data_IF_193785180562
#
_entry.id   IF_193785180562
#
_cell.length_a   1.000
_cell.length_b   1.000
_cell.length_c   1.000
_cell.angle_alpha   90.00
_cell.angle_beta   90.00
_cell.angle_gamma   90.00
#
_symmetry.space_group_name_H-M   'P 1'
#
loop_
_entity.id
_entity.type
_entity.pdbx_description
1 polymer ?
#
# COMPACT_ATOMS: atom_id res chain seq x y z
N UNK A 1 0.90 8.50 2.95
CA UNK A 1 0.65 9.48 4.17
C UNK A 1 0.75 8.64 5.29
N UNK A 2 1.52 9.17 6.21
CA UNK A 2 2.29 8.93 7.46
C UNK A 2 1.67 9.07 8.41
N UNK A 3 1.31 8.17 9.61
CA UNK A 3 0.54 8.67 10.88
C UNK A 3 1.35 8.23 11.72
N UNK A 4 1.40 9.01 12.85
CA UNK A 4 1.75 8.70 14.37
C UNK A 4 0.63 7.86 15.13
N UNK A 5 0.70 6.49 15.63
CA UNK A 5 0.25 5.36 15.80
C UNK A 5 0.80 5.06 17.45
N UNK A 6 -0.32 5.06 18.86
CA UNK A 6 -0.02 4.47 19.53
C UNK A 6 0.15 3.63 19.92
N UNK A 7 1.52 2.91 20.73
CA UNK A 7 0.95 1.27 21.66
C UNK A 7 0.72 1.66 23.01
N UNK A 8 -0.83 1.41 22.83
CA UNK A 8 -1.11 1.48 23.90
C UNK A 8 -0.63 0.88 25.31
N UNK A 9 0.24 -0.29 25.45
CA UNK A 9 0.54 -1.00 26.49
C UNK A 9 1.97 -0.54 26.74
N UNK A 10 2.57 0.42 25.84
CA UNK A 10 4.09 1.03 26.55
C UNK A 10 3.59 2.41 26.87
N UNK A 11 1.98 2.97 26.61
CA UNK A 11 2.18 4.37 26.85
C UNK A 11 2.13 4.54 28.42
N UNK A 12 2.22 5.50 29.52
CA UNK A 12 2.65 5.72 30.38
C UNK A 12 2.55 7.41 30.75
N UNK A 13 1.02 7.75 30.33
CA UNK A 13 0.97 9.43 30.14
C UNK A 13 0.88 9.81 31.38
N UNK A 14 0.89 9.56 33.03
CA UNK A 14 1.20 9.85 34.36
C UNK A 14 2.74 10.19 34.46
N UNK A 15 3.83 9.82 33.35
CA UNK A 15 5.07 9.75 33.80
C UNK A 15 5.99 10.35 32.45
N UNK A 16 5.63 11.23 31.67
CA UNK A 16 5.55 11.30 30.39
C UNK A 16 6.08 13.18 29.94
N UNK A 17 5.11 13.83 30.85
CA UNK A 17 4.76 15.06 30.79
C UNK A 17 4.40 15.43 29.33
N UNK A 18 3.13 14.69 29.23
CA UNK A 18 2.64 15.18 27.84
C UNK A 18 3.06 15.57 26.52
N UNK A 19 4.90 14.73 26.52
CA UNK A 19 5.74 15.73 25.49
C UNK A 19 5.26 15.17 24.22
N UNK A 20 4.75 13.88 24.12
CA UNK A 20 4.26 14.00 22.39
C UNK A 20 3.11 14.80 22.02
N UNK A 21 2.09 15.78 22.86
CA UNK A 21 1.65 16.77 22.74
C UNK A 21 2.18 17.52 22.57
N UNK A 22 3.23 18.15 23.92
CA UNK A 22 3.94 19.81 24.15
C UNK A 22 4.50 20.00 22.40
N UNK A 23 5.59 18.98 21.98
CA UNK A 23 5.85 18.98 21.04
C UNK A 23 5.51 18.57 19.61
N UNK A 24 4.03 18.05 19.45
CA UNK A 24 3.87 18.27 18.28
C UNK A 24 4.05 19.31 17.45
N UNK A 25 4.37 19.76 16.44
CA UNK A 25 4.21 21.12 15.71
C UNK A 25 2.58 21.16 14.93
N UNK A 26 1.38 20.40 14.72
CA UNK A 26 0.22 20.80 14.62
C UNK A 26 -0.48 21.17 15.88
N UNK A 27 -0.17 20.79 16.99
CA UNK A 27 -0.97 21.08 18.19
C UNK A 27 -0.02 22.45 18.48
N UNK A 28 0.92 22.92 18.21
CA UNK A 28 1.80 24.03 18.61
C UNK A 28 1.42 25.05 17.78
N UNK A 29 0.84 24.60 16.58
CA UNK A 29 0.06 25.56 15.80
C UNK A 29 -1.38 25.85 15.49
N UNK A 30 -2.19 25.23 16.85
CA UNK A 30 -3.64 25.22 17.37
C UNK A 30 -4.12 24.47 16.53
N UNK A 31 -3.71 23.05 16.30
CA UNK A 31 -4.64 22.16 15.76
C UNK A 31 -4.84 21.30 16.59
N UNK A 32 -5.98 20.41 16.81
CA UNK A 32 -6.36 19.50 17.34
C UNK A 32 -5.73 17.91 17.14
N UNK A 33 -4.43 17.78 16.83
CA UNK A 33 -3.90 17.22 15.90
C UNK A 33 -3.36 15.45 17.50
N UNK A 34 -3.19 16.32 18.55
CA UNK A 34 -3.30 14.61 19.75
C UNK A 34 -4.53 15.32 20.74
N UNK A 35 -4.83 14.92 21.15
CA UNK A 35 -5.90 14.66 22.30
C UNK A 35 -5.76 14.33 23.35
N UNK A 36 -6.48 14.50 24.31
CA UNK A 36 -6.39 13.25 25.39
C UNK A 36 -7.59 12.33 25.79
N UNK A 37 -7.84 11.14 26.03
CA UNK A 37 -8.82 10.75 26.40
C UNK A 37 -9.20 10.70 27.64
N UNK A 38 -10.38 11.17 28.00
CA UNK A 38 -11.07 11.78 29.32
C UNK A 38 -10.40 11.05 30.50
N UNK A 39 -10.86 9.23 30.62
CA UNK A 39 -10.76 8.59 31.52
C UNK A 39 -8.79 8.11 31.95
N UNK A 40 -8.17 7.61 30.44
CA UNK A 40 -7.26 6.40 30.50
C UNK A 40 -6.08 7.82 30.28
N UNK A 41 -6.51 8.65 30.48
CA UNK A 41 -5.01 10.35 29.43
C UNK A 41 -4.38 9.65 28.80
N UNK A 42 -4.77 8.51 28.14
CA UNK A 42 -3.75 8.61 27.29
C UNK A 42 -3.98 8.99 25.71
N UNK A 43 -3.07 9.59 24.66
CA UNK A 43 -2.98 10.53 23.35
C UNK A 43 -3.82 9.67 22.55
N UNK A 44 -4.91 10.52 21.69
CA UNK A 44 -5.32 10.06 20.24
C UNK A 44 -5.06 11.21 19.75
N UNK A 45 -4.90 10.33 18.37
CA UNK A 45 -3.76 11.04 16.91
C UNK A 45 -5.05 11.14 16.42
N UNK A 46 -4.98 12.38 15.61
CA UNK A 46 -5.89 12.82 14.35
C UNK A 46 -5.11 12.28 13.25
N UNK A 47 -5.68 11.12 12.88
CA UNK A 47 -5.22 10.65 11.51
C UNK A 47 -4.60 12.13 10.13
N UNK A 48 -6.06 13.11 10.11
CA UNK A 48 -6.20 13.44 8.95
C UNK A 48 -5.31 15.12 9.10
N UNK A 49 -4.88 15.44 10.69
CA UNK A 49 -4.28 16.55 10.82
C UNK A 49 -2.48 16.06 11.74
N UNK A 50 -2.45 14.79 11.28
CA UNK A 50 -1.21 13.88 11.53
C UNK A 50 -0.61 14.38 10.22
N UNK A 51 0.50 15.30 10.60
CA UNK A 51 2.18 15.34 8.85
C UNK A 51 3.01 14.13 9.27
N UNK A 52 3.08 13.26 9.74
CA UNK A 52 3.93 11.75 10.39
C UNK A 52 5.10 12.58 10.43
N UNK A 53 5.41 13.88 11.08
CA UNK A 53 6.86 14.29 11.27
C UNK A 53 7.83 13.44 11.91
N UNK A 54 7.11 12.68 12.97
CA UNK A 54 7.97 11.56 14.07
C UNK A 54 8.39 11.99 15.09
N UNK A 55 8.15 13.88 15.50
CA UNK A 55 8.57 14.23 17.10
C UNK A 55 8.49 13.27 17.91
N UNK A 56 6.73 13.21 17.42
CA UNK A 56 6.48 12.19 19.13
C UNK A 56 7.08 11.33 19.14
N UNK A 57 7.12 10.76 18.39
CA UNK A 57 8.09 9.57 18.20
C UNK A 57 9.12 9.90 19.46
N UNK A 58 10.25 10.34 19.10
CA UNK A 58 11.45 11.06 19.52
C UNK A 58 11.54 11.35 20.75
N UNK A 59 10.57 12.20 21.40
CA UNK A 59 10.16 12.95 21.82
C UNK A 59 9.61 11.60 23.16
N UNK A 60 8.98 10.77 23.03
CA UNK A 60 8.31 9.51 23.63
C UNK A 60 9.78 8.97 24.88
N UNK A 61 9.22 9.68 25.99
CA UNK A 61 10.34 8.52 27.03
C UNK A 61 10.21 7.33 27.38
N UNK A 62 9.07 6.52 26.53
CA UNK A 62 8.40 4.91 26.77
C UNK A 62 8.52 4.78 25.86
N UNK A 63 8.81 4.80 24.42
CA UNK A 63 8.58 4.64 22.93
C UNK A 63 7.53 3.59 22.78
N UNK A 64 6.21 4.97 22.69
CA UNK A 64 5.07 4.29 22.79
C UNK A 64 4.20 4.91 21.63
N UNK A 65 5.23 5.36 20.71
CA UNK A 65 4.33 6.22 19.19
C UNK A 65 5.31 5.42 18.33
N UNK A 66 4.68 5.41 17.47
CA UNK A 66 5.74 4.84 16.29
C UNK A 66 4.96 5.18 14.64
N UNK A 67 5.78 5.41 14.06
CA UNK A 67 5.06 5.94 12.68
C UNK A 67 4.66 5.16 11.97
N UNK A 68 3.67 5.22 11.35
CA UNK A 68 3.25 3.95 10.03
C UNK A 68 3.16 4.74 8.87
N UNK A 69 2.80 3.92 7.77
CA UNK A 69 2.50 4.04 6.75
C UNK A 69 1.40 3.77 6.07
N UNK A 70 0.37 5.09 6.34
CA UNK A 70 -1.05 4.81 5.33
C UNK A 70 -1.45 4.48 3.98
N UNK A 71 -2.01 3.29 3.64
CA UNK A 71 -2.07 2.48 2.32
C UNK A 71 -2.49 4.19 1.81
N UNK A 72 -2.03 3.88 0.43
CA UNK A 72 -2.42 5.15 -0.69
C UNK A 72 -2.21 4.81 -2.30
N UNK A 73 -2.95 4.74 -2.98
CA UNK A 73 -2.37 4.68 -4.32
C UNK A 73 -0.95 4.82 -4.82
N UNK A 74 -0.58 3.88 -5.19
CA UNK A 74 0.93 3.73 -6.12
C UNK A 74 0.87 5.05 -6.92
N UNK A 75 2.32 5.32 -6.98
CA UNK A 75 2.64 6.57 -8.21
C UNK A 75 3.05 6.09 -9.38
N UNK A 76 3.42 4.72 -9.37
CA UNK A 76 4.21 4.23 -10.07
C UNK A 76 3.35 2.25 -10.59
N UNK A 77 4.31 1.75 -11.19
CA UNK A 77 4.22 0.34 -11.64
C UNK A 77 2.81 0.13 -11.54
N UNK A 78 1.63 1.17 -12.78
CA UNK A 78 -0.12 0.71 -13.49
C UNK A 78 0.36 0.04 -14.31
N UNK A 79 0.07 -1.55 -14.03
CA UNK A 79 -0.47 -2.59 -14.60
C UNK A 79 -1.29 -2.22 -15.67
N UNK A 80 -2.45 -2.44 -15.21
CA UNK A 80 -4.33 -1.99 -15.89
C UNK A 80 -4.95 -1.30 -15.14
N UNK A 81 -5.65 -0.07 -16.55
CA UNK A 81 -6.64 0.44 -15.87
C UNK A 81 -8.39 0.34 -16.53
N UNK A 82 -9.11 0.05 -16.10
CA UNK A 82 -10.62 0.05 -17.07
C UNK A 82 -11.34 1.19 -17.68
N UNK A 83 -10.57 2.53 -16.97
CA UNK A 83 -10.96 3.21 -17.06
C UNK A 83 -10.90 4.67 -16.24
N UNK A 84 -11.50 6.00 -17.00
CA UNK A 84 -11.11 7.10 -16.34
C UNK A 84 -11.09 7.30 -14.22
N UNK A 85 -12.16 6.56 -13.87
CA UNK A 85 -12.00 6.72 -13.08
C UNK A 85 -12.60 5.07 -12.45
N UNK A 86 -12.34 4.53 -13.38
CA UNK A 86 -12.63 2.62 -13.19
C UNK A 86 -11.03 2.34 -12.39
N UNK A 87 -11.79 1.07 -11.80
CA UNK A 87 -10.76 0.50 -10.93
C UNK A 87 -8.89 0.55 -11.44
N UNK A 88 -7.84 0.31 -11.04
CA UNK A 88 -6.50 0.15 -11.09
C UNK A 88 -5.74 -0.80 -10.51
N UNK A 89 -5.23 -1.27 -11.79
CA UNK A 89 -4.43 -2.43 -10.71
C UNK A 89 -3.04 -2.26 -10.57
N UNK A 90 -2.43 -1.78 -9.74
CA UNK A 90 -0.63 -2.36 -9.50
C UNK A 90 -0.27 -3.24 -9.25
N UNK A 91 1.16 -3.68 -9.97
CA UNK A 91 1.85 -4.93 -9.51
C UNK A 91 1.32 -5.64 -9.68
N UNK A 92 2.24 -7.07 -9.87
CA UNK A 92 1.53 -8.37 -10.09
C UNK A 92 2.37 -9.25 -8.97
N UNK A 93 1.51 -10.53 -8.70
CA UNK A 93 2.37 -11.56 -8.09
C UNK A 93 3.41 -12.23 -9.08
N UNK A 94 4.18 -12.48 -8.86
CA UNK A 94 4.95 -13.54 -9.68
C UNK A 94 4.71 -15.08 -9.32
N UNK A 95 4.51 -15.98 -10.25
CA UNK A 95 4.02 -17.27 -10.20
C UNK A 95 5.85 -17.69 -9.78
N UNK A 96 6.13 -18.72 -8.91
CA UNK A 96 7.26 -19.30 -8.51
C UNK A 96 7.29 -20.73 -9.05
N UNK A 97 8.52 -21.08 -9.53
CA UNK A 97 8.65 -22.50 -9.97
C UNK A 97 8.45 -23.61 -8.79
N UNK A 98 7.87 -24.57 -9.06
CA UNK A 98 7.50 -25.65 -7.73
C UNK A 98 7.19 -25.09 -7.04
N UNK A 99 6.48 -24.36 -6.99
CA UNK A 99 5.93 -23.69 -5.30
C UNK A 99 4.39 -23.04 -6.18
N UNK A 100 3.56 -23.02 -4.91
CA UNK A 100 2.13 -22.57 -4.78
C UNK A 100 2.10 -21.09 -4.23
N UNK A 101 1.84 -20.18 -4.92
CA UNK A 101 1.49 -18.43 -4.54
C UNK A 101 -0.16 -18.56 -4.55
N UNK A 102 -0.26 -17.91 -3.54
CA UNK A 102 -1.29 -18.14 -2.84
C UNK A 102 -1.64 -15.94 -2.75
N UNK A 103 -2.90 -16.08 -3.36
CA UNK A 103 -3.28 -14.59 -4.02
C UNK A 103 -4.16 -14.21 -2.75
N UNK A 104 -3.73 -13.43 -1.34
CA UNK A 104 -5.08 -13.06 -0.19
C UNK A 104 -5.15 -11.58 -0.79
N UNK A 105 -6.81 -11.33 0.01
CA UNK A 105 -7.09 -9.87 -0.50
C UNK A 105 -8.95 -9.45 -0.30
N UNK A 106 -8.96 -8.56 0.11
CA UNK A 106 -10.79 -8.23 -0.06
C UNK A 106 -11.59 -8.37 -1.52
N UNK A 107 -12.70 -8.62 -1.65
CA UNK A 107 -13.15 -8.46 -2.78
C UNK A 107 -13.46 -6.84 -3.23
N UNK A 108 -12.99 -6.91 -4.80
CA UNK A 108 -12.58 -5.80 -5.42
C UNK A 108 -11.51 -4.93 -5.48
N UNK A 109 -10.12 -5.82 -5.04
CA UNK A 109 -8.85 -5.56 -5.14
C UNK A 109 -7.93 -5.67 -6.18
N UNK A 110 -9.21 -6.69 -6.96
CA UNK A 110 -8.09 -6.82 -8.57
C UNK A 110 -7.58 -8.20 -8.63
N UNK A 111 -7.73 -9.28 -7.60
CA UNK A 111 -7.19 -10.66 -7.65
C UNK A 111 -7.21 -11.13 -9.12
N UNK A 112 -8.68 -11.23 -9.29
CA UNK A 112 -9.34 -11.85 -10.37
C UNK A 112 -8.74 -11.30 -11.43
N UNK A 113 -8.71 -9.95 -11.56
CA UNK A 113 -7.83 -9.30 -12.46
C UNK A 113 -6.32 -9.51 -12.99
N UNK A 114 -5.94 -9.55 -11.41
CA UNK A 114 -4.35 -10.10 -11.89
C UNK A 114 -4.62 -11.47 -12.42
N UNK A 115 -5.39 -12.48 -11.69
CA UNK A 115 -5.19 -14.08 -12.59
C UNK A 115 -5.59 -14.26 -13.94
N UNK A 116 -6.42 -12.86 -14.50
CA UNK A 116 -6.74 -12.91 -16.11
C UNK A 116 -5.73 -12.59 -16.47
N UNK A 117 -4.81 -11.41 -16.51
CA UNK A 117 -3.54 -10.95 -16.66
C UNK A 117 -2.50 -11.94 -16.81
N UNK A 118 -1.81 -12.73 -15.63
CA UNK A 118 -0.93 -14.46 -15.53
C UNK A 118 -1.97 -15.28 -16.18
N UNK A 119 -2.67 -15.11 -16.99
CA UNK A 119 -3.56 -16.08 -17.66
C UNK A 119 -3.34 -15.67 -19.21
N UNK A 120 -2.64 -14.42 -19.52
CA UNK A 120 -3.02 -13.97 -20.58
C UNK A 120 -4.23 -13.65 -21.57
N UNK A 121 -5.28 -13.89 -20.40
CA UNK A 121 -6.58 -13.55 -21.10
C UNK A 121 -6.77 -12.18 -20.93
N UNK A 122 -6.58 -10.93 -20.01
CA UNK A 122 -6.25 -9.97 -20.08
C UNK A 122 -4.72 -9.30 -20.63
N UNK A 123 -4.82 -8.77 -21.71
CA UNK A 123 -3.29 -7.61 -21.65
C UNK A 123 -3.24 -6.60 -20.74
N UNK A 124 -2.20 -6.50 -20.64
CA UNK A 124 -2.36 -5.24 -19.92
C UNK A 124 -2.17 -3.91 -20.91
N UNK A 125 -2.48 -2.46 -20.25
CA UNK A 125 -2.79 -1.53 -20.78
C UNK A 125 -1.80 -0.09 -19.79
N UNK A 126 -1.17 -0.32 -19.19
CA UNK A 126 -0.15 0.35 -18.25
C UNK A 126 -0.62 1.53 -17.81
N UNK A 127 -2.10 1.52 -18.19
CA UNK A 127 -2.61 2.54 -17.04
C UNK A 127 -3.38 3.73 -18.22
N UNK A 128 -3.19 3.13 -19.33
CA UNK A 128 -3.84 4.01 -20.38
C UNK A 128 -4.96 3.51 -20.81
N UNK A 129 -6.08 3.90 -20.15
CA UNK A 129 -7.51 3.55 -20.33
C UNK A 129 -8.28 3.66 -22.01
N UNK A 130 -7.73 4.25 -22.74
CA UNK A 130 -7.91 4.61 -24.10
C UNK A 130 -7.69 3.68 -25.49
N UNK A 131 -6.74 2.40 -24.74
CA UNK A 131 -6.16 1.68 -25.47
C UNK A 131 -6.90 0.17 -25.20
N UNK A 132 -6.98 -1.00 -25.44
CA UNK A 132 -7.39 -2.30 -25.12
C UNK A 132 -5.99 -3.11 -24.54
N UNK A 133 -4.91 -2.85 -24.80
CA UNK A 133 -3.91 -3.53 -24.46
C UNK A 133 -3.00 -2.34 -25.06
N UNK A 134 -1.74 -2.82 -24.13
CA UNK A 134 -0.26 -2.37 -24.78
C UNK A 134 0.48 -3.46 -25.38
N UNK A 135 1.53 -2.96 -26.52
CA UNK A 135 2.77 -3.71 -26.92
C UNK A 135 3.26 -4.66 -26.08
N UNK A 136 4.15 -5.87 -25.96
CA UNK A 136 4.24 -6.51 -25.20
C UNK A 136 5.84 -6.18 -24.46
N UNK A 137 6.49 -5.49 -25.54
CA UNK A 137 7.53 -4.73 -25.69
C UNK A 137 7.85 -3.72 -24.32
N UNK A 138 6.81 -3.06 -24.81
CA UNK A 138 6.49 -1.86 -23.63
C UNK A 138 5.84 -2.16 -22.35
N UNK A 139 5.47 -3.42 -21.97
CA UNK A 139 4.93 -4.39 -20.98
C UNK A 139 5.89 -4.91 -20.00
N UNK A 140 6.30 -5.47 -20.80
CA UNK A 140 8.04 -6.22 -20.35
C UNK A 140 8.91 -5.27 -19.94
N UNK A 141 9.13 -4.30 -20.83
CA UNK A 141 9.85 -3.16 -20.47
C UNK A 141 9.89 -2.01 -18.95
N UNK A 142 8.18 -2.00 -18.87
CA UNK A 142 7.97 -1.26 -17.43
C UNK A 142 8.04 -1.89 -15.93
N UNK A 143 8.27 -3.25 -16.63
CA UNK A 143 8.62 -4.63 -15.45
C UNK A 143 10.02 -4.63 -15.17
N UNK A 144 10.46 -4.72 -13.66
CA UNK A 144 11.96 -5.04 -13.46
C UNK A 144 12.28 -6.14 -13.80
N UNK A 145 13.46 -6.62 -14.15
CA UNK A 145 14.32 -8.18 -14.31
C UNK A 145 13.68 -8.96 -13.15
N UNK A 146 13.00 -10.37 -13.23
CA UNK A 146 12.78 -11.49 -12.59
C UNK A 146 11.94 -12.32 -13.00
N UNK A 147 11.44 -12.95 -11.76
CA UNK A 147 10.51 -14.24 -12.39
C UNK A 147 9.16 -13.69 -12.81
N UNK A 148 8.76 -12.41 -12.73
CA UNK A 148 7.24 -11.98 -13.05
C UNK A 148 7.82 -11.30 -14.54
N UNK A 149 8.80 -10.84 -14.83
CA UNK A 149 8.82 -10.42 -16.59
C UNK A 149 9.22 -11.80 -16.96
N UNK A 150 10.24 -12.74 -16.85
CA UNK A 150 10.36 -13.81 -17.65
C UNK A 150 9.05 -14.83 -17.50
N UNK A 151 8.07 -14.68 -16.87
CA UNK A 151 6.55 -15.62 -16.89
C UNK A 151 5.99 -14.77 -17.92
N UNK A 152 5.72 -13.50 -17.99
CA UNK A 152 5.10 -12.90 -18.82
C UNK A 152 5.68 -12.68 -20.09
N UNK A 153 6.88 -12.78 -20.39
CA UNK A 153 7.62 -13.22 -21.88
C UNK A 153 7.51 -14.51 -22.39
N UNK A 154 7.18 -15.54 -21.35
CA UNK A 154 6.62 -16.78 -21.69
C UNK A 154 4.94 -17.06 -22.22
N UNK A 155 4.21 -16.16 -21.47
CA UNK A 155 3.08 -15.97 -21.70
C UNK A 155 3.15 -15.08 -23.57
N UNK A 156 3.93 -13.91 -23.82
CA UNK A 156 3.80 -13.69 -25.04
C UNK A 156 4.01 -14.20 -26.02
N UNK A 157 5.37 -14.97 -25.71
CA UNK A 157 5.61 -16.40 -26.81
C UNK A 157 4.76 -17.37 -26.91
N UNK A 158 3.40 -17.63 -26.27
CA UNK A 158 2.80 -18.67 -25.99
C UNK A 158 3.50 -20.00 -25.42
N UNK A 159 4.26 -19.84 -24.84
CA UNK A 159 5.49 -20.84 -24.70
C UNK A 159 4.59 -21.41 -22.87
N UNK A 160 3.30 -21.03 -22.69
CA UNK A 160 2.85 -21.45 -20.81
C UNK A 160 1.26 -22.09 -21.22
N UNK A 161 1.13 -22.93 -20.64
CA UNK A 161 -0.22 -23.63 -21.15
C UNK A 161 -0.82 -22.89 -19.41
N UNK A 162 -1.97 -22.25 -19.26
CA UNK A 162 -2.45 -21.91 -18.08
C UNK A 162 -3.78 -22.53 -17.93
N UNK A 163 -4.01 -23.05 -17.22
CA UNK A 163 -5.67 -23.94 -16.75
C UNK A 163 -5.78 -23.07 -15.63
N UNK A 164 -7.15 -22.32 -16.16
CA UNK A 164 -8.09 -21.66 -14.88
C UNK A 164 -9.08 -22.38 -14.47
N UNK A 165 -9.20 -23.09 -13.06
CA UNK A 165 -10.67 -22.76 -12.39
C UNK A 165 -11.17 -22.05 -12.29
N UNK A 166 -12.47 -22.00 -12.94
CA UNK A 166 -13.58 -21.10 -12.44
C UNK A 166 -14.11 -21.22 -11.15
#
# INVERSE_FOLDING_TARGET
MRVAVLLDDRCQPKKCDDQCHAFCPPVRNGQECIVFHEKTKKPIISEQLCIGCGICVNKCPFDALVIQNLPEELKSDMIHRYGRNGFRLFRLPAPREEQVVGILGQNGMGKSTAINILSGGITPNLGDWHIEAAEWDEILGSLPKGELRDYLELVAGTGVRVALKP
#
